data_IF_361306498861
#
_entry.id   IF_361306498861
#
_cell.length_a   1.000
_cell.length_b   1.000
_cell.length_c   1.000
_cell.angle_alpha   90.00
_cell.angle_beta   90.00
_cell.angle_gamma   90.00
#
_symmetry.space_group_name_H-M   'P 1'
#
loop_
_entity.id
_entity.type
_entity.pdbx_description
1 polymer ?
#
# COMPACT_ATOMS: atom_id res chain seq x y z
N UNK A 1 15.43 4.11 -4.97
CA UNK A 1 14.95 3.59 -6.19
C UNK A 1 13.58 3.16 -6.05
N UNK A 2 12.63 3.60 -6.29
CA UNK A 2 11.32 3.14 -6.61
C UNK A 2 11.67 2.01 -7.00
N UNK A 3 10.57 0.81 -6.60
CA UNK A 3 10.31 -0.44 -7.23
C UNK A 3 9.91 -0.43 -8.41
N UNK A 4 10.06 -1.13 -9.54
CA UNK A 4 9.46 -1.39 -10.80
C UNK A 4 8.60 -2.66 -10.89
N UNK A 5 7.46 -2.26 -11.41
CA UNK A 5 6.74 -3.72 -11.28
C UNK A 5 5.62 -3.67 -12.82
N UNK A 6 5.62 -4.57 -13.84
CA UNK A 6 4.58 -4.11 -15.24
C UNK A 6 6.02 -3.37 -15.80
N UNK A 7 6.72 -3.29 -15.91
CA UNK A 7 7.72 -2.04 -16.31
C UNK A 7 7.31 -0.32 -15.98
N UNK A 8 6.82 -0.02 -14.90
CA UNK A 8 6.50 0.99 -14.22
C UNK A 8 6.91 1.30 -12.77
N UNK A 9 7.81 2.15 -12.15
CA UNK A 9 7.79 2.75 -11.16
C UNK A 9 7.20 3.29 -10.12
N UNK A 10 6.92 3.25 -9.23
CA UNK A 10 6.09 2.71 -7.91
C UNK A 10 6.15 3.64 -6.66
N UNK A 11 5.42 4.21 -6.24
CA UNK A 11 6.37 4.73 -4.88
C UNK A 11 5.10 3.82 -4.03
N UNK A 12 5.29 3.27 -2.65
CA UNK A 12 4.49 3.27 -1.69
C UNK A 12 4.41 4.56 -0.32
N UNK A 13 3.21 4.79 -0.36
CA UNK A 13 3.12 5.30 0.88
C UNK A 13 1.89 4.73 2.37
N UNK A 14 2.04 4.54 3.32
CA UNK A 14 1.27 4.07 4.37
C UNK A 14 0.19 4.93 5.16
N UNK A 15 -0.64 5.05 5.20
CA UNK A 15 -1.84 5.86 5.25
C UNK A 15 -2.59 5.06 6.92
N UNK A 16 -2.96 5.47 7.61
CA UNK A 16 -3.32 5.75 9.01
C UNK A 16 -4.61 6.00 9.16
N UNK A 17 -5.70 5.21 9.05
CA UNK A 17 -7.00 5.80 9.27
C UNK A 17 -7.25 5.90 11.06
N UNK A 18 -7.42 6.66 11.68
CA UNK A 18 -7.74 6.82 13.48
C UNK A 18 -9.11 6.33 13.44
N UNK A 19 -9.79 6.40 12.33
CA UNK A 19 -11.30 6.36 12.81
C UNK A 19 -11.84 5.24 12.37
N UNK A 20 -11.23 4.26 11.52
CA UNK A 20 -10.71 2.66 11.39
C UNK A 20 -10.21 1.91 12.01
N UNK A 21 -9.41 2.39 12.77
CA UNK A 21 -7.93 1.85 13.60
C UNK A 21 -7.76 0.84 13.08
N UNK A 22 -7.13 1.29 11.73
CA UNK A 22 -6.25 0.48 11.09
C UNK A 22 -5.04 1.34 10.15
N UNK A 23 -4.17 0.60 9.05
CA UNK A 23 -3.53 0.78 8.67
C UNK A 23 -3.55 0.48 6.86
N UNK A 24 -3.10 1.42 6.20
CA UNK A 24 -3.82 1.54 4.77
C UNK A 24 -2.22 1.30 4.05
N UNK A 25 -2.04 0.53 2.81
CA UNK A 25 -0.66 1.03 2.18
C UNK A 25 -1.61 1.08 0.95
N UNK A 26 -0.73 2.46 0.57
CA UNK A 26 -1.39 2.57 -0.97
C UNK A 26 -0.05 2.69 -2.32
N UNK A 27 -0.32 2.58 -3.42
CA UNK A 27 0.78 2.17 -4.52
C UNK A 27 0.86 3.56 -5.41
N UNK A 28 1.52 4.73 -5.50
CA UNK A 28 1.48 5.53 -6.77
C UNK A 28 2.37 5.30 -7.88
N UNK A 29 2.13 5.32 -9.40
CA UNK A 29 2.39 4.78 -9.99
C UNK A 29 3.15 6.47 -10.62
N UNK A 30 4.31 6.22 -10.65
CA UNK A 30 5.39 7.86 -11.01
C UNK A 30 5.86 7.98 -12.21
N UNK A 31 5.91 7.09 -12.97
CA UNK A 31 5.81 7.55 -14.40
C UNK A 31 4.65 8.39 -15.45
N UNK A 32 3.89 8.98 -14.55
CA UNK A 32 2.72 9.72 -15.05
C UNK A 32 2.92 11.28 -13.97
N UNK A 33 2.60 12.28 -14.78
CA UNK A 33 2.48 13.49 -14.33
C UNK A 33 1.38 13.82 -13.97
N UNK A 34 0.46 14.11 -12.94
CA UNK A 34 0.43 13.73 -11.67
C UNK A 34 1.01 12.61 -11.82
N UNK A 35 1.34 11.77 -10.41
CA UNK A 35 1.24 10.28 -9.87
C UNK A 35 0.26 10.03 -9.74
N UNK A 36 0.00 8.72 -10.22
CA UNK A 36 -1.46 8.20 -10.19
C UNK A 36 -1.36 7.40 -9.22
N UNK A 37 -2.66 7.32 -7.75
CA UNK A 37 -3.15 6.21 -7.04
C UNK A 37 -3.75 5.03 -7.85
N UNK A 38 -3.17 3.93 -7.35
CA UNK A 38 -3.10 2.60 -8.59
C UNK A 38 -3.82 1.61 -7.52
N UNK A 39 -3.53 1.80 -6.40
CA UNK A 39 -3.92 0.89 -5.45
C UNK A 39 -3.90 1.18 -4.11
N UNK A 40 -4.88 0.84 -3.22
CA UNK A 40 -4.77 1.20 -1.86
C UNK A 40 -5.28 -0.36 -1.13
N UNK A 41 -4.56 -0.65 -0.42
CA UNK A 41 -4.86 -1.95 0.52
C UNK A 41 -5.23 -1.60 1.82
N UNK A 42 -6.26 -1.52 2.64
CA UNK A 42 -6.23 -1.21 3.93
C UNK A 42 -6.69 -2.74 4.84
N UNK A 43 -6.05 -2.60 6.25
CA UNK A 43 -6.47 -4.07 6.60
C UNK A 43 -6.86 -3.31 8.46
N UNK A 44 -8.14 -4.15 8.42
CA UNK A 44 -9.02 -4.07 9.59
C UNK A 44 -8.44 -4.66 10.60
N UNK A 45 -8.02 -4.19 11.69
CA UNK A 45 -7.49 -4.71 13.16
C UNK A 45 -8.42 -5.74 13.80
N UNK A 46 -9.78 -4.75 14.18
CA UNK A 46 -10.58 -6.02 14.73
C UNK A 46 -11.29 -6.98 14.16
N UNK A 47 -11.41 -7.18 12.65
CA UNK A 47 -12.10 -7.93 11.91
C UNK A 47 -11.05 -9.10 11.02
N UNK A 48 -9.91 -8.65 11.26
CA UNK A 48 -9.03 -9.21 10.48
C UNK A 48 -8.98 -9.62 9.06
N UNK A 49 -10.10 -8.46 8.45
CA UNK A 49 -10.56 -7.96 7.07
C UNK A 49 -9.51 -7.24 6.59
N UNK A 50 -8.88 -7.84 5.00
CA UNK A 50 -8.50 -7.01 4.32
C UNK A 50 -9.25 -6.37 3.16
N UNK A 51 -8.96 -4.87 3.15
CA UNK A 51 -10.13 -4.76 1.95
C UNK A 51 -9.03 -3.71 0.89
N UNK A 52 -9.56 -4.03 -0.19
CA UNK A 52 -8.69 -3.60 -1.63
C UNK A 52 -9.34 -2.79 -2.45
N UNK A 53 -8.99 -1.98 -2.77
CA UNK A 53 -9.36 -0.82 -3.63
C UNK A 53 -8.08 -0.50 -4.97
N UNK A 54 -9.12 -0.55 -5.87
CA UNK A 54 -7.80 -0.26 -6.93
C UNK A 54 -8.59 0.26 -7.78
N UNK A 55 -8.07 1.69 -8.27
CA UNK A 55 -8.32 2.73 -9.36
C UNK A 55 -8.12 2.66 -11.00
N UNK A 56 -7.47 1.78 -10.89
CA UNK A 56 -7.16 1.26 -12.50
C UNK A 56 -7.12 0.16 -12.59
N UNK A 57 -7.95 -0.49 -14.13
CA UNK A 57 -7.51 -1.52 -14.48
C UNK A 57 -6.57 -2.29 -14.78
N UNK A 58 -6.06 -3.60 -14.74
CA UNK A 58 -5.06 -4.36 -15.26
C UNK A 58 -3.73 -4.00 -15.13
N UNK A 59 -3.71 -3.71 -13.35
CA UNK A 59 -2.42 -3.84 -12.71
C UNK A 59 -1.63 -5.19 -12.54
N UNK A 60 0.43 -4.89 -12.43
CA UNK A 60 0.69 -6.14 -13.00
C UNK A 60 0.48 -6.95 -11.66
N UNK A 61 -0.03 -8.34 -11.58
CA UNK A 61 -0.25 -8.85 -10.65
C UNK A 61 1.19 -8.96 -9.75
N UNK A 62 2.48 -9.19 -9.75
CA UNK A 62 3.57 -8.99 -9.05
C UNK A 62 3.38 -7.51 -7.61
N UNK A 63 2.81 -6.67 -8.48
CA UNK A 63 2.95 -5.09 -7.27
C UNK A 63 1.46 -5.85 -6.65
N UNK A 64 0.60 -6.41 -7.38
CA UNK A 64 -0.53 -6.46 -6.21
C UNK A 64 -0.61 -7.90 -5.02
N UNK A 65 0.47 -8.80 -5.80
CA UNK A 65 1.08 -9.57 -4.64
C UNK A 65 1.87 -8.68 -3.92
N UNK A 66 2.97 -7.88 -4.12
CA UNK A 66 3.73 -7.35 -3.30
C UNK A 66 2.78 -6.60 -1.89
N UNK A 67 1.72 -5.35 -3.15
CA UNK A 67 1.15 -4.66 -1.65
C UNK A 67 0.30 -5.54 -0.52
N UNK A 68 -0.62 -6.48 -1.11
CA UNK A 68 -1.11 -7.99 0.26
C UNK A 68 -0.20 -8.27 1.10
N UNK A 69 1.50 -8.16 0.38
CA UNK A 69 2.62 -9.10 1.03
C UNK A 69 3.12 -8.27 2.13
N UNK A 70 3.15 -6.72 2.58
CA UNK A 70 3.56 -6.06 3.05
C UNK A 70 2.30 -5.65 4.14
N UNK A 71 1.01 -5.70 3.25
CA UNK A 71 -0.17 -5.50 4.33
C UNK A 71 -0.53 -6.60 5.21
N UNK A 72 -0.24 -7.67 4.98
CA UNK A 72 -0.49 -9.26 5.29
C UNK A 72 1.14 -9.06 6.39
N UNK A 73 2.55 -8.83 6.67
CA UNK A 73 3.83 -9.25 7.27
C UNK A 73 3.60 -7.82 8.06
N UNK A 74 3.48 -6.59 7.60
CA UNK A 74 4.29 -5.32 8.23
C UNK A 74 2.86 -4.30 9.14
N UNK A 75 1.81 -4.89 8.76
CA UNK A 75 0.63 -4.07 9.44
C UNK A 75 0.17 -4.81 10.89
N UNK A 76 0.90 -6.25 10.96
CA UNK A 76 0.65 -6.74 11.79
C UNK A 76 1.65 -6.88 13.00
N UNK A 77 2.58 -5.47 13.26
CA UNK A 77 4.06 -5.12 14.34
C UNK A 77 2.52 -4.07 15.11
N UNK A 78 2.90 -4.13 16.20
CA UNK A 78 2.29 -3.28 17.32
C UNK A 78 3.59 -2.75 17.55
N UNK A 79 3.66 -1.63 17.43
CA UNK A 79 4.53 -0.38 17.68
C UNK A 79 5.50 0.26 16.86
N UNK A 80 5.16 0.21 15.61
CA UNK A 80 5.86 1.11 14.09
C UNK A 80 5.78 2.15 14.07
N UNK A 81 5.95 2.87 15.15
CA UNK A 81 5.98 4.50 15.61
C UNK A 81 7.22 4.99 15.00
N UNK A 82 7.29 6.03 13.95
CA UNK A 82 8.08 7.11 13.76
C UNK A 82 9.79 7.26 13.84
N UNK A 83 10.22 5.77 13.60
CA UNK A 83 11.81 5.64 13.71
C UNK A 83 12.49 5.23 12.29
N UNK A 84 12.40 6.12 11.76
CA UNK A 84 13.07 5.76 10.63
C UNK A 84 12.86 6.65 8.94
N UNK A 85 12.33 7.64 9.45
CA UNK A 85 12.26 9.01 8.57
C UNK A 85 13.60 9.84 8.92
N UNK A 86 14.88 9.30 9.24
CA UNK A 86 16.19 10.17 8.76
C UNK A 86 17.18 9.81 7.89
#
# INVERSE_FOLDING_TARGET
MSPAFGGHDYAFQMASDVIRDGLGLEAWQQDCDPPLLVLEVFRQDPSGALSYNQFVPGLPFDLIEHVVGIARADLLKPGWNEEGAA
#
